data_IF_078879010747
#
_entry.id   IF_078879010747
#
_cell.length_a   1.000
_cell.length_b   1.000
_cell.length_c   1.000
_cell.angle_alpha   90.00
_cell.angle_beta   90.00
_cell.angle_gamma   90.00
#
_symmetry.space_group_name_H-M   'P 1'
#
loop_
_entity.id
_entity.type
_entity.pdbx_description
1 polymer ?
#
# COMPACT_ATOMS: atom_id res chain seq x y z
N UNK A 1 -39.97 -11.64 -5.86
CA UNK A 1 -38.87 -11.48 -5.92
C UNK A 1 -38.43 -10.58 -4.81
N UNK A 2 -37.49 -11.03 -3.67
CA UNK A 2 -36.66 -10.15 -3.05
C UNK A 2 -35.40 -9.16 -3.50
N UNK A 3 -36.00 -7.97 -3.35
CA UNK A 3 -34.76 -7.15 -3.81
C UNK A 3 -33.95 -6.52 -2.49
N UNK A 4 -32.64 -7.15 -2.47
CA UNK A 4 -32.13 -7.12 -0.86
C UNK A 4 -31.01 -5.95 -1.26
N UNK A 5 -32.01 -4.52 -0.97
CA UNK A 5 -30.85 -3.67 -0.91
C UNK A 5 -29.73 -3.81 -0.20
N UNK A 6 -28.15 -4.54 -0.29
CA UNK A 6 -27.44 -4.55 0.53
C UNK A 6 -26.60 -2.90 0.69
N UNK A 7 -26.61 -2.80 2.40
CA UNK A 7 -27.06 -1.45 2.70
C UNK A 7 -25.08 -1.26 3.12
N UNK A 8 -24.73 -0.87 1.83
CA UNK A 8 -23.56 0.04 1.76
C UNK A 8 -23.33 0.93 2.72
N UNK A 9 -22.88 1.14 3.99
CA UNK A 9 -22.13 1.75 5.09
C UNK A 9 -20.76 2.22 3.95
N UNK A 10 -20.44 3.39 2.98
CA UNK A 10 -19.36 3.64 2.97
C UNK A 10 -18.72 4.14 4.11
N UNK A 11 -17.53 3.47 4.74
CA UNK A 11 -16.85 3.80 5.75
C UNK A 11 -15.85 4.87 5.01
N UNK A 12 -15.87 6.11 4.88
CA UNK A 12 -15.05 6.90 3.83
C UNK A 12 -13.53 7.34 4.98
N UNK A 13 -12.57 6.75 4.74
CA UNK A 13 -11.19 6.76 5.51
C UNK A 13 -10.53 8.06 5.21
N UNK A 14 -11.01 8.55 4.62
CA UNK A 14 -10.50 9.83 4.30
C UNK A 14 -9.56 10.78 5.39
N UNK A 15 -10.57 10.30 6.70
CA UNK A 15 -9.82 11.63 7.70
C UNK A 15 -8.53 10.78 8.35
N UNK A 16 -8.19 9.77 7.96
CA UNK A 16 -6.61 9.17 8.73
C UNK A 16 -5.76 9.37 7.83
N UNK A 17 -5.19 9.45 6.78
CA UNK A 17 -4.33 9.72 5.66
C UNK A 17 -4.07 10.47 5.77
N UNK A 18 -2.46 10.90 6.05
CA UNK A 18 -1.75 12.01 6.15
C UNK A 18 -1.47 12.00 4.60
N UNK A 19 -1.26 13.35 4.03
CA UNK A 19 -0.92 13.85 3.07
C UNK A 19 0.83 13.14 2.53
N UNK A 20 1.32 12.22 3.58
CA UNK A 20 2.33 11.51 3.49
C UNK A 20 2.09 10.17 3.95
N UNK A 21 2.10 8.31 3.50
CA UNK A 21 1.68 7.79 4.10
C UNK A 21 3.49 7.01 4.13
N UNK A 22 4.08 7.40 5.03
CA UNK A 22 5.64 6.77 4.92
C UNK A 22 5.92 5.63 5.50
N UNK A 23 5.04 4.99 6.59
CA UNK A 23 5.17 3.82 7.49
C UNK A 23 4.45 2.36 7.32
N UNK A 24 4.74 1.91 8.00
CA UNK A 24 3.72 0.32 7.75
C UNK A 24 2.89 0.37 9.44
N UNK A 25 3.84 1.30 10.16
CA UNK A 25 2.45 1.67 11.67
C UNK A 25 1.40 2.44 11.52
N UNK A 26 1.54 3.81 10.45
CA UNK A 26 -0.40 3.97 10.04
C UNK A 26 -1.10 3.10 9.76
N UNK A 27 -0.79 1.95 8.62
CA UNK A 27 -1.74 0.66 8.07
C UNK A 27 -1.66 -0.19 9.03
N UNK A 28 -1.15 -0.37 10.33
CA UNK A 28 -1.16 -1.45 11.20
C UNK A 28 -2.50 -0.84 12.07
N UNK A 29 -2.85 0.67 12.09
CA UNK A 29 -3.60 1.29 12.94
C UNK A 29 -4.89 1.50 11.94
N UNK A 30 -4.82 1.81 11.08
CA UNK A 30 -5.81 1.52 9.73
C UNK A 30 -6.63 0.27 9.76
N UNK A 31 -5.67 -0.78 9.74
CA UNK A 31 -6.31 -2.23 9.84
C UNK A 31 -7.10 -2.84 11.00
N UNK A 32 -7.00 -1.92 12.05
CA UNK A 32 -7.29 -2.11 13.53
C UNK A 32 -8.86 -1.58 13.57
N UNK A 33 -8.28 -0.09 12.93
CA UNK A 33 -10.13 0.38 12.47
C UNK A 33 -11.13 -0.05 11.85
N UNK A 34 -10.43 -1.10 10.42
CA UNK A 34 -11.40 -1.54 9.97
C UNK A 34 -12.20 -3.04 10.37
N UNK A 35 -11.48 -3.66 11.09
CA UNK A 35 -11.84 -4.43 12.00
C UNK A 35 -12.59 -4.49 12.94
N UNK A 36 -12.99 -3.38 13.48
CA UNK A 36 -13.70 -3.07 14.48
C UNK A 36 -14.63 -2.25 13.71
N UNK A 37 -15.15 -2.04 12.95
CA UNK A 37 -15.84 -1.60 11.74
C UNK A 37 -17.13 -2.71 11.75
N UNK A 38 -18.07 -2.78 11.52
CA UNK A 38 -19.42 -3.96 11.31
C UNK A 38 -19.44 -3.57 9.80
N UNK A 39 -18.84 -3.07 9.03
CA UNK A 39 -19.64 -2.55 7.69
C UNK A 39 -18.95 -3.82 6.32
N UNK A 40 -19.38 -4.32 5.68
CA UNK A 40 -19.20 -5.54 4.44
C UNK A 40 -17.76 -4.74 4.02
N UNK A 41 -18.21 -3.74 3.55
CA UNK A 41 -17.70 -2.73 2.41
C UNK A 41 -16.68 -1.64 3.22
N UNK A 42 -15.48 -1.27 2.34
CA UNK A 42 -14.99 0.09 3.06
C UNK A 42 -13.73 0.66 1.94
N UNK A 43 -14.43 1.87 1.13
CA UNK A 43 -13.90 2.27 0.59
C UNK A 43 -12.30 3.13 1.26
N UNK A 44 -11.20 3.20 1.00
CA UNK A 44 -9.88 3.64 0.98
C UNK A 44 -9.89 5.29 0.21
N UNK A 45 -10.37 6.24 1.06
CA UNK A 45 -9.97 7.44 0.02
C UNK A 45 -8.85 8.44 0.19
N UNK A 46 -7.92 8.15 -1.02
CA UNK A 46 -6.42 8.51 -1.37
C UNK A 46 -6.91 9.56 -1.91
N UNK A 47 -7.62 10.84 -2.31
CA UNK A 47 -7.28 12.24 -2.50
C UNK A 47 -6.26 12.84 -1.88
N UNK A 48 -6.18 12.92 -0.68
CA UNK A 48 -5.40 13.71 0.02
C UNK A 48 -3.96 13.22 0.06
N UNK A 49 -4.07 11.87 -0.55
CA UNK A 49 -2.80 11.26 0.10
C UNK A 49 -1.24 11.31 -1.69
N UNK A 50 -0.58 12.22 -1.11
CA UNK A 50 0.36 12.70 -2.20
C UNK A 50 1.38 11.53 -2.31
N UNK A 51 1.88 10.93 -1.43
CA UNK A 51 2.79 9.76 -1.78
C UNK A 51 2.71 8.36 -0.64
N UNK A 52 3.52 7.53 -0.83
CA UNK A 52 3.31 6.55 -0.48
C UNK A 52 4.65 6.06 -0.24
N UNK A 53 4.99 5.41 0.18
CA UNK A 53 6.33 4.58 0.58
C UNK A 53 6.65 3.74 0.27
N UNK A 54 7.47 2.32 -0.24
CA UNK A 54 7.46 1.54 -0.43
C UNK A 54 6.89 0.47 0.79
N UNK A 55 7.50 0.63 1.79
CA UNK A 55 6.88 -0.50 3.16
C UNK A 55 5.15 0.26 3.27
N UNK A 56 5.27 1.15 3.20
CA UNK A 56 3.84 1.44 3.14
C UNK A 56 2.86 0.63 2.62
N UNK A 57 3.04 1.06 0.99
CA UNK A 57 2.72 0.53 -0.28
C UNK A 57 2.37 -1.43 0.18
N UNK A 58 3.17 -2.04 0.86
CA UNK A 58 3.70 -3.24 0.71
C UNK A 58 2.48 -3.70 1.81
N UNK A 59 2.35 -3.11 3.18
CA UNK A 59 1.48 -2.96 4.24
C UNK A 59 0.01 -2.99 3.63
N UNK A 60 -0.24 -1.91 3.05
CA UNK A 60 -1.72 -1.71 1.92
C UNK A 60 -2.44 -2.74 2.02
N UNK A 61 -1.69 -3.68 0.61
CA UNK A 61 -1.44 -4.49 0.55
C UNK A 61 -1.60 -5.81 1.20
N UNK A 62 -1.12 -5.89 1.93
CA UNK A 62 -1.03 -7.13 2.71
C UNK A 62 -2.52 -7.26 3.88
N UNK A 63 -3.03 -6.04 4.14
CA UNK A 63 -3.41 -5.68 4.94
C UNK A 63 -4.96 -5.99 4.32
N UNK A 64 -4.91 -5.65 2.81
CA UNK A 64 -6.22 -6.25 1.63
C UNK A 64 -6.39 -7.46 1.58
N UNK A 65 -5.36 -8.22 1.03
CA UNK A 65 -5.40 -9.75 1.38
C UNK A 65 -5.50 -10.38 2.44
N UNK A 66 -5.31 -10.11 4.08
CA UNK A 66 -5.78 -10.52 5.13
C UNK A 66 -7.10 -10.40 5.34
N UNK A 67 -7.93 -9.16 5.01
CA UNK A 67 -9.23 -8.54 5.30
C UNK A 67 -10.66 -9.33 4.01
N UNK A 68 -9.68 -9.61 3.12
CA UNK A 68 -10.41 -9.83 1.96
C UNK A 68 -11.58 -10.56 1.97
N UNK A 69 -11.61 -12.28 2.92
CA UNK A 69 -12.34 -13.15 3.69
C UNK A 69 -13.35 -12.37 3.89
N UNK A 70 -13.67 -10.88 5.20
CA UNK A 70 -14.62 -10.95 5.40
C UNK A 70 -15.24 -9.48 5.44
N UNK A 71 -14.12 -8.41 4.37
CA UNK A 71 -14.64 -7.07 4.24
C UNK A 71 -13.96 -7.27 2.15
N UNK A 72 -14.83 -5.72 1.83
CA UNK A 72 -14.91 -5.38 0.55
C UNK A 72 -13.69 -4.26 0.52
N UNK A 73 -13.05 -4.59 0.37
CA UNK A 73 -11.72 -3.17 0.49
C UNK A 73 -11.57 -2.72 -1.16
N UNK A 74 -11.58 -1.40 -1.24
CA UNK A 74 -11.67 -0.71 -2.53
C UNK A 74 -10.69 0.61 -2.17
N UNK A 75 -9.43 0.47 -3.37
CA UNK A 75 -9.19 2.24 -3.01
C UNK A 75 -9.38 3.17 -4.02
N UNK A 76 -10.01 3.84 -3.60
CA UNK A 76 -10.99 5.03 -4.56
C UNK A 76 -9.67 6.37 -4.49
N UNK A 77 -9.95 7.53 -5.73
CA UNK A 77 -9.57 8.64 -5.71
C UNK A 77 -7.81 8.50 -5.60
N UNK A 78 -7.09 7.30 -6.00
CA UNK A 78 -6.00 7.08 -5.86
C UNK A 78 -4.79 8.00 -6.70
N UNK A 79 -4.17 8.87 -6.38
CA UNK A 79 -3.31 9.41 -7.52
C UNK A 79 -2.49 8.49 -8.55
N UNK A 80 -1.98 8.90 -9.48
CA UNK A 80 -1.13 8.21 -10.31
C UNK A 80 0.59 7.57 -9.95
N UNK A 81 0.78 8.03 -9.02
CA UNK A 81 2.13 7.96 -8.07
C UNK A 81 1.98 6.92 -7.39
N UNK A 82 0.78 6.72 -6.52
CA UNK A 82 0.36 6.21 -5.65
C UNK A 82 0.42 4.40 -6.58
N UNK A 83 -0.59 4.78 -7.38
CA UNK A 83 -1.11 3.78 -8.29
C UNK A 83 0.36 3.18 -8.49
N UNK A 84 1.19 3.69 -9.01
CA UNK A 84 2.24 2.98 -9.43
C UNK A 84 3.63 2.55 -8.64
N UNK A 85 3.35 2.81 -7.46
CA UNK A 85 4.08 2.62 -6.10
C UNK A 85 3.25 1.12 -5.79
N UNK A 86 2.11 1.27 -5.81
CA UNK A 86 1.20 -0.04 -5.58
C UNK A 86 1.16 -0.97 -6.24
N UNK A 87 1.51 -0.92 -7.99
CA UNK A 87 1.61 -1.94 -8.87
C UNK A 87 3.24 -2.45 -8.54
N UNK A 88 4.21 -1.61 -8.84
CA UNK A 88 5.97 -1.99 -8.27
C UNK A 88 5.49 -2.89 -7.28
N UNK A 89 4.69 -2.34 -6.30
CA UNK A 89 5.04 -3.30 -5.28
C UNK A 89 4.66 -4.76 -5.15
N UNK A 90 3.27 -5.06 -5.67
CA UNK A 90 2.72 -5.89 -5.92
C UNK A 90 2.99 -7.13 -7.43
N UNK A 91 3.96 -6.41 -8.19
CA UNK A 91 4.28 -7.34 -9.08
C UNK A 91 5.68 -7.50 -8.52
N UNK A 92 6.82 -7.02 -7.73
CA UNK A 92 7.76 -7.72 -7.34
C UNK A 92 6.93 -8.66 -5.88
N UNK A 93 5.89 -8.74 -5.62
CA UNK A 93 5.29 -9.52 -4.63
C UNK A 93 5.15 -11.04 -5.61
N UNK A 94 4.68 -10.80 -6.55
CA UNK A 94 3.96 -12.14 -7.75
C UNK A 94 5.73 -12.87 -7.94
N UNK A 95 6.87 -11.90 -8.36
CA UNK A 95 7.88 -12.57 -9.18
C UNK A 95 8.43 -13.09 -8.12
N UNK A 96 8.60 -14.43 -8.39
CA UNK A 96 8.99 -15.21 -7.28
C UNK A 96 10.36 -15.39 -6.33
N UNK A 97 10.36 -15.18 -4.63
CA UNK A 97 11.34 -15.48 -4.07
C UNK A 97 12.48 -16.07 -5.11
N UNK A 98 12.29 -16.81 -5.69
CA UNK A 98 13.15 -18.16 -6.39
C UNK A 98 14.63 -17.96 -7.01
N UNK A 99 14.48 -16.36 -7.37
CA UNK A 99 15.53 -16.09 -8.21
C UNK A 99 16.42 -15.52 -6.47
N UNK A 100 17.36 -16.29 -5.98
CA UNK A 100 18.55 -15.92 -4.87
C UNK A 100 19.18 -14.91 -5.93
N UNK A 101 19.13 -13.43 -5.58
CA UNK A 101 20.17 -12.68 -6.36
C UNK A 101 21.28 -13.11 -5.90
N UNK A 102 21.88 -13.35 -7.29
CA UNK A 102 23.54 -13.59 -7.32
C UNK A 102 24.25 -12.55 -6.11
N UNK A 103 24.66 -12.98 -5.29
CA UNK A 103 25.03 -11.53 -4.28
C UNK A 103 26.45 -11.43 -4.61
N UNK A 104 27.25 -10.57 -5.48
CA UNK A 104 27.97 -10.47 -5.56
C UNK A 104 28.61 -8.92 -5.16
N UNK A 105 28.54 -8.74 -3.68
CA UNK A 105 28.99 -7.14 -3.18
C UNK A 105 30.10 -6.82 -4.16
N UNK A 106 30.33 -5.41 -4.26
CA UNK A 106 31.54 -4.65 -4.84
C UNK A 106 31.47 -3.80 -3.55
N UNK A 107 32.58 -3.70 -2.71
CA UNK A 107 33.35 -2.88 -1.97
C UNK A 107 33.31 -1.60 -2.86
N UNK A 108 32.91 -0.38 -2.15
CA UNK A 108 32.47 0.79 -2.95
C UNK A 108 33.43 1.66 -1.67
N UNK A 109 33.93 2.51 -1.99
CA UNK A 109 34.31 3.80 -1.28
C UNK A 109 33.49 4.94 -1.56
N UNK A 110 33.51 5.62 -0.49
CA UNK A 110 32.37 7.14 -0.55
C UNK A 110 32.89 8.27 -2.09
N UNK A 111 34.44 7.66 -2.11
CA UNK A 111 35.38 8.44 -2.87
C UNK A 111 34.97 8.18 -4.20
N UNK A 112 34.70 7.19 -4.22
CA UNK A 112 34.43 6.68 -5.74
C UNK A 112 33.21 7.07 -6.57
N UNK A 113 32.50 7.43 -5.70
CA UNK A 113 31.04 7.58 -6.02
C UNK A 113 31.13 9.01 -6.59
N UNK A 114 31.95 9.63 -5.40
CA UNK A 114 32.22 11.06 -6.36
C UNK A 114 32.83 11.86 -7.50
N UNK A 115 33.73 10.77 -7.77
CA UNK A 115 34.54 10.37 -9.23
C UNK A 115 33.75 10.19 -10.37
N UNK A 116 32.39 9.05 -10.33
CA UNK A 116 32.07 8.74 -11.26
C UNK A 116 30.52 10.09 -11.47
N UNK A 117 30.33 10.84 -10.54
CA UNK A 117 29.18 12.12 -11.09
C UNK A 117 29.91 13.21 -11.97
N UNK A 118 31.35 13.68 -11.28
CA UNK A 118 32.37 14.50 -11.83
C UNK A 118 33.14 13.99 -13.46
N UNK A 119 32.90 12.79 -13.42
CA UNK A 119 33.60 12.29 -15.35
C UNK A 119 32.29 12.29 -15.94
#
# INVERSE_FOLDING_TARGET
MINTKKSHKNLIITRLLAPILSSRDVVDILEKIIKKTDVKSVDLDFSNVKFVSRSAAHALLLMKERLQAKKDIFFINTPEDVVNMLRVVAANRIVSKKQKPEFNPRKIDINSLFKEVLA
#
